data_IF_773995490763
#
_entry.id   IF_773995490763
#
_cell.length_a   1.000
_cell.length_b   1.000
_cell.length_c   1.000
_cell.angle_alpha   90.00
_cell.angle_beta   90.00
_cell.angle_gamma   90.00
#
_symmetry.space_group_name_H-M   'P 1'
#
loop_
_entity.id
_entity.type
_entity.pdbx_description
1 polymer ?
#
# COMPACT_ATOMS: atom_id res chain seq x y z
N UNK A 1 -11.68 5.26 18.73
CA UNK A 1 -12.66 4.72 17.80
C UNK A 1 -11.70 3.28 17.87
N UNK A 2 -12.75 1.90 17.88
CA UNK A 2 -11.97 0.44 17.70
C UNK A 2 -12.48 0.18 16.30
N UNK A 3 -11.21 -0.77 15.43
CA UNK A 3 -11.30 -0.91 14.14
C UNK A 3 -11.55 -2.85 14.02
N UNK A 4 -12.67 -2.86 13.25
CA UNK A 4 -12.65 -4.70 13.34
C UNK A 4 -11.91 -4.86 11.63
N UNK A 5 -11.08 -5.41 11.35
CA UNK A 5 -10.11 -5.60 10.31
C UNK A 5 -10.21 -7.22 9.78
N UNK A 6 -9.94 -7.53 8.66
CA UNK A 6 -10.48 -8.96 8.35
C UNK A 6 -9.42 -8.91 7.03
N UNK A 7 -8.90 -10.15 6.66
CA UNK A 7 -8.48 -10.15 5.07
C UNK A 7 -8.35 -11.48 4.35
N UNK A 8 -8.13 -11.65 2.85
CA UNK A 8 -7.94 -12.96 2.95
C UNK A 8 -7.03 -13.06 1.52
N UNK A 9 -6.76 -13.62 1.11
CA UNK A 9 -5.37 -13.83 -0.06
C UNK A 9 -5.73 -15.23 -0.78
N UNK A 10 -5.37 -15.75 -1.51
CA UNK A 10 -5.37 -16.94 -2.39
C UNK A 10 -4.82 -16.68 -3.85
N UNK A 11 -3.83 -17.90 -3.86
CA UNK A 11 -2.91 -17.98 -5.21
C UNK A 11 -3.76 -18.11 -6.45
N UNK A 12 -4.83 -17.99 -6.58
CA UNK A 12 -5.87 -18.77 -7.55
C UNK A 12 -5.67 -20.47 -8.16
N UNK A 13 -5.72 -20.36 -9.53
CA UNK A 13 -5.75 -21.56 -9.83
C UNK A 13 -5.23 -21.74 -11.30
N UNK A 14 -3.88 -20.89 -11.66
CA UNK A 14 -3.37 -20.62 -12.64
C UNK A 14 -1.62 -20.23 -12.18
N UNK A 15 -1.83 -19.37 -10.85
CA UNK A 15 -0.92 -19.34 -10.72
C UNK A 15 0.56 -20.02 -10.21
N UNK A 16 1.80 -19.71 -10.11
CA UNK A 16 2.61 -21.11 -9.25
C UNK A 16 2.98 -20.16 -7.50
N UNK A 17 2.73 -18.78 -7.60
CA UNK A 17 2.87 -18.37 -6.56
C UNK A 17 1.87 -17.21 -6.34
N UNK A 18 1.69 -16.85 -5.35
CA UNK A 18 1.01 -15.97 -4.58
C UNK A 18 1.62 -14.59 -4.70
N UNK A 19 1.44 -13.75 -5.89
CA UNK A 19 2.51 -12.39 -5.84
C UNK A 19 1.69 -11.33 -4.92
N UNK A 20 0.81 -11.39 -4.45
CA UNK A 20 0.02 -10.13 -3.96
C UNK A 20 0.50 -10.30 -2.32
N UNK A 21 0.92 -9.01 -1.47
CA UNK A 21 0.84 -9.15 -0.01
C UNK A 21 0.44 -7.48 0.07
N UNK A 22 0.02 -8.05 1.65
CA UNK A 22 -1.14 -7.15 2.49
C UNK A 22 -0.27 -6.91 4.00
N UNK A 23 -0.84 -5.60 4.50
CA UNK A 23 -0.33 -5.11 5.68
C UNK A 23 -1.51 -4.35 6.44
N UNK A 24 -1.83 -5.07 7.78
CA UNK A 24 -2.83 -4.03 8.59
C UNK A 24 -2.05 -3.83 9.47
N UNK A 25 -1.70 -2.55 9.96
CA UNK A 25 -1.48 -1.93 11.00
C UNK A 25 -2.31 -0.93 12.02
N UNK A 26 -2.31 -0.86 13.18
CA UNK A 26 -2.82 -0.18 14.12
C UNK A 26 -1.83 0.50 14.88
N UNK A 27 -1.94 1.70 15.72
CA UNK A 27 -1.36 2.49 16.90
C UNK A 27 -1.83 3.34 17.37
N UNK A 28 -1.99 2.98 18.80
CA UNK A 28 -2.84 4.03 19.30
C UNK A 28 -2.21 5.35 19.57
N UNK A 29 -3.23 6.81 19.28
CA UNK A 29 -2.33 8.13 19.13
C UNK A 29 -2.95 9.11 20.47
N UNK A 30 -2.66 10.28 20.72
CA UNK A 30 -3.40 10.74 21.41
C UNK A 30 -4.89 11.14 21.07
N UNK A 31 -5.36 11.55 20.04
CA UNK A 31 -6.61 11.72 19.44
C UNK A 31 -7.45 10.73 19.09
N UNK A 32 -6.74 8.61 19.55
CA UNK A 32 -7.47 7.93 19.06
C UNK A 32 -6.33 6.66 18.46
N UNK A 33 -7.12 5.61 18.36
CA UNK A 33 -6.56 4.57 17.35
C UNK A 33 -6.94 4.98 15.88
N UNK A 34 -5.68 4.75 15.28
CA UNK A 34 -5.53 5.30 13.63
C UNK A 34 -4.84 3.42 13.16
N UNK A 35 -5.03 3.22 11.71
CA UNK A 35 -5.26 1.98 11.13
C UNK A 35 -4.18 2.04 9.86
N UNK A 36 -3.77 1.57 9.34
CA UNK A 36 -2.92 1.30 8.05
C UNK A 36 -3.31 0.13 7.19
N UNK A 37 -3.94 0.07 6.07
CA UNK A 37 -3.96 -1.08 5.79
C UNK A 37 -3.32 -0.72 4.16
N UNK A 38 -2.35 -1.62 3.92
CA UNK A 38 -2.11 -1.39 2.55
C UNK A 38 -2.19 -2.85 1.87
N UNK A 39 -2.32 -2.60 0.17
CA UNK A 39 -2.43 -4.27 -0.90
C UNK A 39 -1.65 -3.73 -1.75
N UNK A 40 -0.85 -4.71 -1.80
CA UNK A 40 0.38 -4.82 -3.07
C UNK A 40 0.24 -6.39 -4.06
N UNK A 41 -0.06 -6.12 -5.36
CA UNK A 41 -0.60 -7.16 -6.52
C UNK A 41 0.80 -6.84 -6.80
N UNK A 42 2.17 -7.70 -6.87
CA UNK A 42 3.04 -8.07 -7.85
C UNK A 42 2.75 -8.30 -9.23
N UNK A 43 3.45 -7.73 -10.08
CA UNK A 43 2.86 -7.77 -11.48
C UNK A 43 3.32 -9.24 -12.09
N UNK A 44 1.45 -10.03 -12.51
CA UNK A 44 2.41 -11.42 -12.78
C UNK A 44 2.78 -11.90 -14.04
N UNK A 45 3.01 -10.47 -14.94
CA UNK A 45 3.64 -11.20 -16.31
C UNK A 45 5.23 -10.79 -16.20
N UNK A 46 5.44 -10.33 -15.41
CA UNK A 46 7.19 -9.97 -14.81
C UNK A 46 7.60 -11.39 -13.97
N UNK A 47 8.64 -11.26 -13.87
CA UNK A 47 9.54 -12.79 -12.80
C UNK A 47 9.62 -11.73 -11.53
N UNK A 48 9.25 -12.72 -10.56
CA UNK A 48 9.22 -12.60 -9.03
C UNK A 48 8.39 -11.45 -8.61
N UNK A 49 7.37 -11.09 -8.91
CA UNK A 49 6.17 -10.06 -8.50
C UNK A 49 6.35 -10.13 -6.81
N UNK A 50 6.39 -11.07 -6.68
CA UNK A 50 6.16 -11.54 -4.83
C UNK A 50 7.31 -10.34 -4.27
N UNK A 51 8.54 -10.40 -4.79
CA UNK A 51 9.40 -9.54 -3.90
C UNK A 51 9.61 -8.39 -4.20
N UNK A 52 8.23 -7.27 -5.30
CA UNK A 52 8.29 -6.19 -5.74
C UNK A 52 7.01 -5.68 -4.70
N UNK A 53 6.20 -6.56 -4.45
CA UNK A 53 4.81 -6.58 -3.59
C UNK A 53 5.56 -6.13 -1.80
N UNK A 54 6.52 -7.63 -1.69
CA UNK A 54 6.86 -7.94 -0.13
C UNK A 54 7.17 -6.69 0.54
N UNK A 55 8.77 -6.30 -0.79
CA UNK A 55 9.14 -4.83 -0.19
C UNK A 55 8.31 -3.48 -0.17
N UNK A 56 7.99 -3.07 -1.01
CA UNK A 56 6.84 -1.98 -0.62
C UNK A 56 5.80 -2.46 0.53
N UNK A 57 5.91 -3.23 1.07
CA UNK A 57 4.77 -3.76 2.43
C UNK A 57 5.83 -3.72 3.52
N UNK A 58 7.23 -3.73 3.03
CA UNK A 58 8.34 -3.65 4.19
C UNK A 58 8.54 -2.19 4.68
N UNK A 59 8.24 -1.58 3.57
CA UNK A 59 8.63 -0.10 3.17
C UNK A 59 7.43 0.88 3.89
N UNK A 60 6.21 0.44 3.83
CA UNK A 60 4.80 1.08 4.51
C UNK A 60 4.66 0.68 5.90
N UNK A 61 5.42 -0.68 6.16
CA UNK A 61 5.47 -1.18 7.60
C UNK A 61 7.00 -0.06 8.46
N UNK A 62 7.66 0.07 8.19
CA UNK A 62 8.86 0.69 8.84
C UNK A 62 8.25 2.32 8.62
N UNK A 63 7.45 3.23 7.52
CA UNK A 63 6.75 4.27 7.58
C UNK A 63 5.87 4.70 8.38
N UNK A 64 4.82 3.81 8.75
CA UNK A 64 4.08 3.40 9.95
C UNK A 64 4.89 3.21 11.32
N UNK A 65 5.61 2.75 11.32
CA UNK A 65 6.64 2.55 12.60
C UNK A 65 7.32 3.52 13.02
N UNK A 66 8.28 4.16 12.33
CA UNK A 66 9.15 5.32 12.40
C UNK A 66 8.75 7.12 11.77
N UNK A 67 8.24 7.24 10.27
CA UNK A 67 8.21 7.89 10.21
C UNK A 67 6.58 8.29 10.32
N UNK A 68 5.61 7.92 10.33
CA UNK A 68 4.00 8.59 10.76
C UNK A 68 4.33 8.81 12.03
N UNK A 69 4.69 8.36 13.58
CA UNK A 69 4.71 9.46 14.82
C UNK A 69 5.12 10.76 14.42
N UNK A 70 6.26 11.18 13.81
CA UNK A 70 6.94 12.00 13.63
C UNK A 70 5.63 13.07 12.60
N UNK A 71 5.21 12.36 11.37
CA UNK A 71 4.23 13.47 11.32
C UNK A 71 2.94 13.64 12.45
N UNK A 72 2.82 12.71 12.78
CA UNK A 72 1.49 12.96 14.04
C UNK A 72 1.53 14.18 14.81
N UNK A 73 2.88 14.36 15.14
CA UNK A 73 3.20 15.33 16.07
C UNK A 73 3.36 16.65 15.47
N UNK A 74 3.52 16.63 14.07
CA UNK A 74 3.99 18.23 13.36
C UNK A 74 2.21 18.25 12.88
N UNK A 75 1.22 17.57 13.27
CA UNK A 75 0.02 17.90 12.34
C UNK A 75 -0.68 17.87 11.24
N UNK A 76 0.25 16.46 10.63
CA UNK A 76 0.19 17.06 9.42
C UNK A 76 -0.79 16.59 7.80
N UNK A 77 -0.34 17.41 7.07
CA UNK A 77 -1.68 17.92 6.32
C UNK A 77 -2.22 16.72 5.42
N UNK A 78 -3.37 16.34 4.13
CA UNK A 78 -3.41 15.89 3.23
C UNK A 78 -1.89 15.51 2.02
N UNK A 79 -1.12 16.71 1.93
CA UNK A 79 -0.31 17.22 0.74
C UNK A 79 0.95 16.52 1.41
N UNK A 80 1.21 16.91 2.76
CA UNK A 80 2.45 16.18 3.65
C UNK A 80 2.42 14.73 3.62
N UNK A 81 1.35 14.16 3.99
CA UNK A 81 1.32 12.87 3.65
C UNK A 81 1.40 11.85 2.46
N UNK A 82 0.81 13.32 1.33
CA UNK A 82 1.00 12.38 -0.10
C UNK A 82 2.54 12.35 -0.45
N UNK A 83 3.04 13.45 -0.45
CA UNK A 83 4.27 13.71 -0.69
C UNK A 83 5.69 12.80 0.54
N UNK A 84 4.65 12.57 1.59
CA UNK A 84 5.27 11.51 2.22
C UNK A 84 5.64 10.10 1.45
N UNK A 85 4.29 9.23 1.23
CA UNK A 85 4.34 8.07 0.62
C UNK A 85 4.32 8.63 -0.74
N UNK A 86 4.52 9.38 -1.67
CA UNK A 86 5.07 9.52 -3.00
C UNK A 86 6.80 9.41 -3.25
N UNK A 87 7.20 9.86 -1.78
CA UNK A 87 8.78 9.92 -1.28
C UNK A 87 9.20 8.34 -1.26
N UNK A 88 8.51 7.37 -0.28
CA UNK A 88 8.22 6.62 -0.27
C UNK A 88 8.00 5.28 -1.20
N UNK A 89 7.39 5.37 -1.83
CA UNK A 89 7.08 4.47 -3.32
C UNK A 89 8.37 4.63 -4.07
N UNK A 90 8.91 6.19 -4.17
CA UNK A 90 9.75 6.17 -5.15
C UNK A 90 11.05 5.81 -4.61
N UNK A 91 11.38 5.72 -3.76
CA UNK A 91 13.19 5.40 -3.05
C UNK A 91 12.64 3.70 -2.86
N UNK A 92 11.76 2.66 -2.89
CA UNK A 92 11.67 1.52 -2.90
C UNK A 92 11.31 1.58 -4.18
N UNK A 93 10.63 1.82 -5.44
CA UNK A 93 10.77 1.17 -6.78
C UNK A 93 12.32 1.73 -7.26
N UNK A 94 13.23 2.59 -7.01
CA UNK A 94 14.05 2.45 -7.43
C UNK A 94 15.34 1.39 -6.92
N UNK A 95 15.50 1.07 -5.42
CA UNK A 95 15.51 0.17 -5.06
C UNK A 95 15.81 -1.15 -5.73
N UNK A 96 13.81 -1.52 -6.35
CA UNK A 96 13.77 -2.85 -7.09
C UNK A 96 14.54 -2.60 -8.34
N UNK A 97 14.19 -1.41 -8.79
CA UNK A 97 15.34 -1.36 -10.52
C UNK A 97 16.71 -1.70 -10.41
N UNK A 98 16.84 -1.26 -9.15
CA UNK A 98 18.77 -1.59 -9.06
C UNK A 98 18.84 -3.01 -8.66
N UNK A 99 18.04 -3.91 -7.71
CA UNK A 99 17.96 -5.05 -7.52
C UNK A 99 17.90 -6.01 -9.13
N UNK A 100 16.77 -5.69 -9.89
CA UNK A 100 16.32 -6.25 -11.08
C UNK A 100 17.67 -6.27 -11.83
N UNK A 101 17.96 -5.26 -11.83
CA UNK A 101 19.57 -4.88 -13.01
C UNK A 101 20.19 -5.75 -12.49
N UNK A 102 20.62 -6.18 -11.12
CA UNK A 102 22.03 -6.87 -10.88
C UNK A 102 21.67 -8.13 -10.95
N UNK A 103 20.17 -8.70 -11.01
CA UNK A 103 19.86 -9.70 -11.38
C UNK A 103 18.98 -10.81 -12.97
N UNK A 104 19.08 -9.34 -13.43
CA UNK A 104 18.43 -9.83 -14.62
C UNK A 104 16.85 -10.23 -14.54
N UNK A 105 15.95 -9.01 -13.63
CA UNK A 105 15.02 -9.47 -13.15
C UNK A 105 14.26 -8.27 -13.58
N UNK A 106 13.03 -8.22 -14.18
CA UNK A 106 11.85 -6.99 -14.15
C UNK A 106 10.74 -7.29 -13.08
N UNK A 107 10.57 -6.06 -12.24
CA UNK A 107 10.22 -6.18 -10.85
C UNK A 107 9.28 -5.19 -11.03
N UNK A 108 8.02 -5.16 -9.78
CA UNK A 108 6.43 -4.08 -10.38
C UNK A 108 5.86 -4.56 -9.97
N UNK A 109 4.76 -3.86 -8.72
CA UNK A 109 3.66 -3.99 -7.79
C UNK A 109 2.86 -2.97 -8.51
N UNK A 110 1.48 -3.13 -8.00
CA UNK A 110 0.32 -2.00 -7.71
C UNK A 110 1.09 -1.65 -5.92
N UNK A 111 0.33 -0.92 -5.94
CA UNK A 111 0.23 -0.03 -4.27
C UNK A 111 -1.40 0.69 -4.10
N UNK A 112 -1.96 -0.36 -3.20
CA UNK A 112 -3.31 0.63 -2.49
C UNK A 112 -3.20 0.60 -1.11
N UNK A 113 -2.97 1.84 -0.75
CA UNK A 113 -3.10 2.15 0.76
C UNK A 113 -3.98 3.09 1.32
N UNK A 114 -4.45 2.95 2.57
CA UNK A 114 -5.25 3.84 3.04
C UNK A 114 -5.26 3.45 4.31
N UNK A 115 -4.90 5.19 5.04
CA UNK A 115 -4.36 5.09 6.31
C UNK A 115 -6.35 5.76 7.06
N UNK A 116 -6.33 5.47 8.04
CA UNK A 116 -7.84 5.57 8.82
C UNK A 116 -6.93 6.44 9.93
N UNK A 117 -7.53 7.99 10.12
CA UNK A 117 -6.89 8.57 11.37
C UNK A 117 -7.64 9.73 12.13
N UNK A 118 -8.38 9.42 12.61
CA UNK A 118 -9.10 10.58 13.47
C UNK A 118 -10.61 10.01 12.66
N UNK A 119 -11.51 11.23 12.03
CA UNK A 119 -12.56 10.34 11.35
C UNK A 119 -12.22 10.59 10.18
N UNK A 120 -11.41 10.53 9.62
CA UNK A 120 -10.85 10.92 7.85
C UNK A 120 -10.27 9.06 7.53
N UNK A 121 -10.38 9.10 6.15
CA UNK A 121 -9.60 7.98 6.03
C UNK A 121 -8.48 9.01 4.33
N UNK A 122 -7.24 8.53 4.45
CA UNK A 122 -6.78 8.77 3.01
C UNK A 122 -6.20 7.80 1.86
N UNK A 123 -6.70 7.62 0.70
CA UNK A 123 -6.06 6.93 -0.06
C UNK A 123 -4.70 6.96 -0.75
N UNK A 124 -3.71 6.50 -0.94
CA UNK A 124 -3.08 6.28 -2.15
C UNK A 124 -2.90 4.91 -2.98
N UNK A 125 -3.27 5.22 -4.66
CA UNK A 125 -3.31 4.43 -5.21
C UNK A 125 -2.49 4.62 -6.62
N UNK A 126 -1.55 3.24 -6.66
CA UNK A 126 -0.88 2.80 -8.10
C UNK A 126 -2.05 1.99 -8.26
N UNK A 127 -2.03 1.45 -10.07
CA UNK A 127 -2.22 0.46 -10.50
C UNK A 127 -3.78 0.62 -10.32
N UNK A 128 -4.25 -0.88 -10.41
CA UNK A 128 -5.72 -1.30 -11.31
C UNK A 128 -6.59 -2.39 -10.06
N UNK A 129 -5.33 -2.11 -8.54
CA UNK A 129 -6.21 -2.60 -7.48
C UNK A 129 -7.27 -1.30 -6.82
N UNK A 130 -8.23 -1.62 -6.71
CA UNK A 130 -9.27 -0.74 -6.18
C UNK A 130 -9.95 -0.84 -4.38
N UNK A 131 -10.14 0.71 -4.11
CA UNK A 131 -10.63 0.84 -2.84
C UNK A 131 -12.11 1.05 -3.27
N UNK A 132 -13.44 0.23 -2.29
CA UNK A 132 -14.60 0.38 -1.94
C UNK A 132 -14.91 0.75 -0.79
N UNK A 133 -15.59 1.61 -0.33
CA UNK A 133 -16.12 2.38 0.77
C UNK A 133 -18.00 2.13 0.33
N UNK A 134 -18.22 1.21 1.67
CA UNK A 134 -19.72 0.69 1.97
C UNK A 134 -20.30 1.06 3.07
N UNK A 135 -21.39 2.43 2.75
CA UNK A 135 -22.06 2.66 3.81
C UNK A 135 -23.09 2.45 3.44
N UNK A 136 -24.51 3.29 2.87
CA UNK A 136 -25.85 2.55 2.20
C UNK A 136 -26.25 1.53 0.77
N UNK A 137 -24.46 2.36 0.35
CA UNK A 137 -24.17 1.63 -0.85
C UNK A 137 -22.70 1.25 -1.25
N UNK A 138 -22.54 0.61 -2.02
CA UNK A 138 -21.07 0.40 -2.16
C UNK A 138 -20.75 1.42 -2.86
N UNK A 139 -19.52 2.26 -3.46
CA UNK A 139 -19.21 3.33 -3.93
C UNK A 139 -17.44 2.89 -4.12
N UNK A 140 -17.28 2.95 -5.73
CA UNK A 140 -15.88 2.49 -5.80
C UNK A 140 -15.11 4.18 -5.38
N UNK A 141 -14.48 4.27 -4.54
CA UNK A 141 -13.23 5.14 -4.54
C UNK A 141 -11.63 5.75 -5.43
N UNK A 142 -10.96 4.61 -6.10
CA UNK A 142 -10.03 4.39 -6.31
C UNK A 142 -10.42 4.46 -8.30
N UNK A 143 -9.85 4.67 -8.69
CA UNK A 143 -9.92 4.78 -10.41
C UNK A 143 -8.53 3.91 -11.33
N UNK A 144 -9.13 2.93 -11.76
CA UNK A 144 -7.92 2.30 -12.32
C UNK A 144 -6.93 2.65 -12.97
N UNK A 145 -5.71 2.56 -13.12
CA UNK A 145 -4.27 2.92 -13.89
C UNK A 145 -3.78 1.99 -14.54
N UNK A 146 -4.56 1.69 -15.69
CA UNK A 146 -4.00 0.89 -16.82
C UNK A 146 -3.10 1.41 -17.75
N UNK A 147 -1.85 0.64 -17.70
CA UNK A 147 -1.21 1.28 -19.02
C UNK A 147 -2.74 0.33 -20.84
N UNK A 148 -2.77 1.08 -21.50
CA UNK A 148 -3.15 0.77 -22.86
C UNK A 148 -2.25 0.79 -23.49
N UNK A 149 -1.72 -0.31 -24.06
CA UNK A 149 -0.72 -0.61 -25.02
C UNK A 149 -1.18 -0.71 -26.39
#
# INVERSE_FOLDING_TARGET
MRYLSAFYTDIGTQKKSNQDSLLIQEANTATGTTLLAVLCDGLGGLQKGEIASAEMIKAFSAWFQYQYPVLLNQRFTADVLRESWSKLVSETHQKLITYGKMHGLSLGTTVEAVLFYEKRYYVFHIGDCRVYKKERILQQITKDQTYIQ
#
